data_IF_846830419005
#
_entry.id   IF_846830419005
#
_cell.length_a   1.000
_cell.length_b   1.000
_cell.length_c   1.000
_cell.angle_alpha   90.00
_cell.angle_beta   90.00
_cell.angle_gamma   90.00
#
_symmetry.space_group_name_H-M   'P 1'
#
loop_
_entity.id
_entity.type
_entity.pdbx_description
1 polymer ?
#
# COMPACT_ATOMS: atom_id res chain seq x y z
N UNK A 1 -26.28 -47.91 -25.32
CA UNK A 1 -27.09 -46.44 -26.05
C UNK A 1 -25.67 -45.67 -26.38
N UNK A 2 -24.75 -45.21 -27.44
CA UNK A 2 -23.54 -44.37 -26.93
C UNK A 2 -23.44 -44.42 -28.53
N UNK A 3 -23.11 -42.92 -29.27
CA UNK A 3 -22.16 -42.64 -29.81
C UNK A 3 -22.89 -41.41 -30.89
N UNK A 4 -21.95 -40.31 -30.67
CA UNK A 4 -21.81 -39.15 -31.49
C UNK A 4 -21.65 -38.78 -32.91
N UNK A 5 -22.28 -37.87 -33.35
CA UNK A 5 -21.28 -37.25 -33.96
C UNK A 5 -21.62 -35.14 -33.98
N UNK A 6 -20.37 -34.90 -33.89
CA UNK A 6 -20.18 -33.43 -34.26
C UNK A 6 -20.51 -32.70 -35.45
N UNK A 7 -21.02 -31.72 -35.82
CA UNK A 7 -21.00 -30.66 -37.05
C UNK A 7 -20.56 -29.57 -36.62
N UNK A 8 -19.02 -29.04 -37.48
CA UNK A 8 -18.59 -28.48 -37.85
C UNK A 8 -18.68 -27.21 -39.15
N UNK A 9 -19.21 -26.27 -39.23
CA UNK A 9 -19.70 -25.34 -40.42
C UNK A 9 -18.13 -24.40 -40.55
N UNK A 10 -18.14 -24.11 -41.74
CA UNK A 10 -16.85 -23.28 -41.91
C UNK A 10 -17.56 -22.24 -42.12
N UNK A 11 -16.21 -21.64 -41.42
CA UNK A 11 -15.47 -19.89 -42.09
C UNK A 11 -16.24 -19.30 -43.20
N UNK A 12 -15.86 -17.88 -43.10
CA UNK A 12 -16.24 -16.49 -44.08
C UNK A 12 -15.13 -15.64 -43.65
N UNK A 13 -13.63 -15.40 -44.56
CA UNK A 13 -13.00 -15.17 -44.21
C UNK A 13 -13.61 -13.02 -45.51
N UNK A 14 -13.32 -12.16 -44.88
CA UNK A 14 -13.59 -11.24 -45.45
C UNK A 14 -11.71 -9.94 -44.82
N UNK A 15 -10.97 -9.80 -45.75
CA UNK A 15 -10.51 -8.99 -45.48
C UNK A 15 -10.51 -7.57 -46.44
N UNK A 16 -10.35 -6.46 -45.71
CA UNK A 16 -10.11 -5.50 -46.59
C UNK A 16 -10.18 -4.33 -45.84
N UNK A 17 -9.32 -3.22 -45.17
CA UNK A 17 -9.66 -2.34 -45.08
C UNK A 17 -8.13 -1.51 -44.42
N UNK A 18 -6.79 -1.80 -44.74
CA UNK A 18 -5.66 -0.60 -44.34
C UNK A 18 -6.54 0.48 -44.33
N UNK A 19 -6.25 1.52 -42.95
CA UNK A 19 -6.00 2.71 -42.81
C UNK A 19 -4.54 2.91 -42.35
N UNK A 20 -4.14 3.84 -43.20
CA UNK A 20 -2.94 4.28 -42.36
C UNK A 20 -3.18 5.66 -42.31
N UNK A 21 -3.30 6.38 -41.15
CA UNK A 21 -3.52 7.20 -40.31
C UNK A 21 -1.69 7.30 -39.81
N UNK A 22 -1.40 8.31 -40.73
CA UNK A 22 0.08 9.30 -39.87
C UNK A 22 -0.29 10.18 -39.07
N UNK A 23 -0.32 9.90 -37.91
CA UNK A 23 -0.64 10.60 -37.11
C UNK A 23 0.85 10.73 -36.03
N UNK A 24 1.18 11.97 -36.68
CA UNK A 24 2.36 12.44 -35.66
C UNK A 24 2.20 12.19 -34.20
N UNK A 25 3.86 12.06 -34.45
CA UNK A 25 3.90 11.15 -32.93
C UNK A 25 4.44 12.86 -32.20
N UNK A 26 3.59 13.13 -31.67
CA UNK A 26 3.68 14.09 -30.13
C UNK A 26 4.29 13.42 -29.22
N UNK A 27 5.84 13.88 -29.03
CA UNK A 27 6.49 13.23 -28.25
C UNK A 27 5.67 13.91 -27.42
N UNK A 28 5.16 13.21 -26.00
CA UNK A 28 4.92 13.24 -24.74
C UNK A 28 5.63 13.35 -23.78
N UNK A 29 6.59 14.22 -23.63
CA UNK A 29 7.40 14.45 -22.77
C UNK A 29 7.20 14.15 -21.36
N UNK A 30 7.23 13.02 -20.60
CA UNK A 30 7.13 12.54 -19.56
C UNK A 30 7.92 13.75 -18.76
N UNK A 31 6.59 14.18 -18.03
CA UNK A 31 6.82 15.37 -16.95
C UNK A 31 7.35 14.35 -15.79
N UNK A 32 8.43 15.02 -15.15
CA UNK A 32 9.38 14.07 -14.06
C UNK A 32 8.25 14.24 -13.10
N UNK A 33 8.13 12.68 -12.20
CA UNK A 33 7.78 12.31 -11.24
C UNK A 33 7.61 13.89 -10.40
N UNK A 34 6.48 15.06 -10.06
CA UNK A 34 6.56 15.70 -8.91
C UNK A 34 6.64 14.67 -7.60
N UNK A 35 7.41 14.77 -6.36
CA UNK A 35 7.60 14.42 -5.26
C UNK A 35 6.01 14.95 -4.71
N UNK A 36 5.49 13.55 -4.51
CA UNK A 36 4.20 14.24 -4.11
C UNK A 36 4.15 14.24 -2.63
N UNK A 37 3.63 15.08 -2.23
CA UNK A 37 3.37 15.05 -0.81
C UNK A 37 2.70 14.39 0.52
N UNK A 38 3.68 13.81 1.16
CA UNK A 38 3.79 12.85 1.96
C UNK A 38 2.08 12.26 2.95
N UNK A 39 0.98 11.94 2.41
CA UNK A 39 -0.23 11.70 3.44
C UNK A 39 0.39 11.30 4.69
N UNK A 40 0.00 11.50 5.74
CA UNK A 40 -0.04 10.98 7.06
C UNK A 40 0.61 9.05 7.10
N UNK A 41 1.15 9.04 6.31
CA UNK A 41 1.43 7.02 6.51
C UNK A 41 2.99 6.61 5.26
N UNK A 42 3.54 7.58 5.17
CA UNK A 42 4.70 7.06 4.39
C UNK A 42 5.83 8.07 4.54
N UNK A 43 6.78 7.69 5.84
CA UNK A 43 7.83 7.97 6.32
C UNK A 43 8.44 7.01 6.37
N UNK A 44 9.80 6.67 5.57
CA UNK A 44 10.50 6.19 5.90
C UNK A 44 11.42 5.06 4.36
N UNK A 45 12.82 4.44 4.14
CA UNK A 45 12.94 3.79 3.04
C UNK A 45 12.44 2.52 3.32
N UNK A 46 11.42 2.10 3.48
CA UNK A 46 11.18 0.88 2.93
C UNK A 46 9.60 0.90 2.85
N UNK A 47 8.97 0.29 2.28
CA UNK A 47 7.24 0.08 1.55
C UNK A 47 6.86 -0.90 2.75
N UNK A 48 5.62 -0.91 2.25
CA UNK A 48 4.47 -1.70 2.77
C UNK A 48 4.99 -2.82 3.82
N UNK A 49 5.09 -3.02 4.91
CA UNK A 49 5.54 -4.02 5.24
C UNK A 49 6.78 -4.61 5.92
N UNK A 50 7.45 -3.17 5.75
CA UNK A 50 8.67 -3.17 6.31
C UNK A 50 8.51 -2.57 7.72
N UNK A 51 8.70 -3.33 9.08
CA UNK A 51 8.84 -2.48 10.35
C UNK A 51 10.75 -1.27 10.69
N UNK A 52 10.43 -0.70 10.19
CA UNK A 52 11.79 0.64 9.97
C UNK A 52 12.41 0.44 11.84
N UNK A 53 11.81 -0.72 12.39
CA UNK A 53 12.61 -0.97 13.55
C UNK A 53 13.77 -2.11 13.31
N UNK A 54 13.71 -2.71 12.17
CA UNK A 54 14.62 -3.85 12.15
C UNK A 54 15.81 -3.29 10.91
N UNK A 55 15.44 -2.30 10.36
CA UNK A 55 16.60 -1.77 9.78
C UNK A 55 18.19 -1.52 10.53
N UNK A 56 18.87 -1.92 9.85
CA UNK A 56 20.00 -1.30 10.56
C UNK A 56 20.64 -2.08 11.38
N UNK A 57 19.49 -3.13 11.95
CA UNK A 57 20.24 -4.17 12.90
C UNK A 57 20.78 -5.67 12.48
N UNK A 58 22.02 -5.83 12.94
CA UNK A 58 22.55 -7.39 12.78
C UNK A 58 21.78 -8.40 13.52
N UNK A 59 20.95 -9.31 12.28
CA UNK A 59 20.11 -10.34 12.87
C UNK A 59 21.16 -11.55 12.84
N UNK A 60 21.06 -12.69 14.19
CA UNK A 60 21.22 -13.93 13.35
C UNK A 60 20.56 -14.41 12.76
N UNK A 61 20.80 -16.53 11.90
CA UNK A 61 20.53 -16.72 11.17
C UNK A 61 18.78 -17.05 11.94
N UNK A 62 18.96 -17.44 12.79
CA UNK A 62 17.89 -18.08 13.74
C UNK A 62 17.03 -17.03 13.56
N UNK A 63 16.99 -15.69 14.08
CA UNK A 63 16.11 -14.75 14.15
C UNK A 63 15.81 -13.86 12.87
N UNK A 64 16.07 -13.84 12.16
CA UNK A 64 15.99 -13.72 10.50
C UNK A 64 15.00 -14.53 10.30
N UNK A 65 15.38 -16.27 10.18
CA UNK A 65 14.18 -17.04 9.87
C UNK A 65 13.03 -17.03 10.67
N UNK A 66 13.22 -16.46 11.88
CA UNK A 66 11.70 -16.41 12.81
C UNK A 66 11.47 -14.81 12.09
N UNK A 67 11.65 -14.02 11.98
CA UNK A 67 11.17 -12.89 11.85
C UNK A 67 10.59 -13.28 9.99
N UNK A 68 11.10 -13.47 9.27
CA UNK A 68 10.77 -14.15 8.03
C UNK A 68 9.21 -14.94 7.98
N UNK A 69 9.53 -15.84 8.77
CA UNK A 69 8.17 -16.68 9.24
C UNK A 69 6.45 -16.16 9.70
N UNK A 70 7.40 -14.65 10.63
CA UNK A 70 5.89 -13.92 11.21
C UNK A 70 5.43 -13.22 10.21
N UNK A 71 6.48 -12.52 8.64
CA UNK A 71 5.91 -11.61 7.70
C UNK A 71 5.41 -12.72 7.06
N UNK A 72 5.89 -13.80 6.74
CA UNK A 72 5.43 -14.93 5.79
C UNK A 72 3.89 -15.02 6.01
N UNK A 73 3.58 -15.16 7.03
CA UNK A 73 1.81 -15.33 7.97
C UNK A 73 0.99 -14.40 7.59
N UNK A 74 1.66 -13.22 7.99
CA UNK A 74 0.91 -12.14 7.84
C UNK A 74 1.08 -11.74 6.41
N UNK A 75 1.57 -11.89 5.45
CA UNK A 75 1.58 -11.25 3.63
C UNK A 75 0.04 -11.97 3.42
N UNK A 76 -0.72 -13.66 3.65
CA UNK A 76 -2.10 -14.12 3.30
C UNK A 76 -3.08 -12.65 3.74
N UNK A 77 -2.87 -12.73 5.24
CA UNK A 77 -4.12 -12.04 5.99
C UNK A 77 -4.31 -10.48 5.18
N UNK A 78 -3.22 -10.23 4.62
CA UNK A 78 -2.70 -8.50 4.61
C UNK A 78 -3.67 -8.85 2.71
N UNK A 79 -3.72 -9.89 2.29
CA UNK A 79 -4.57 -9.79 0.82
C UNK A 79 -5.72 -9.32 1.11
N UNK A 80 -6.41 -10.19 2.03
CA UNK A 80 -7.62 -10.00 2.51
C UNK A 80 -8.02 -8.56 2.97
N UNK A 81 -7.27 -7.96 3.72
CA UNK A 81 -7.48 -6.23 4.02
C UNK A 81 -7.33 -5.80 3.00
N UNK A 82 -6.32 -5.86 1.82
CA UNK A 82 -6.58 -4.68 0.74
C UNK A 82 -8.13 -5.14 0.02
N UNK A 83 -8.58 -6.28 -0.20
CA UNK A 83 -9.43 -6.71 -1.36
C UNK A 83 -10.89 -5.85 0.00
N UNK A 84 -10.99 -6.15 1.25
CA UNK A 84 -11.89 -5.13 1.80
C UNK A 84 -12.18 -3.41 1.57
N UNK A 85 -10.96 -3.32 1.62
CA UNK A 85 -10.55 -1.85 1.11
C UNK A 85 -10.68 -1.35 0.19
N UNK A 86 -10.40 -2.31 -1.19
CA UNK A 86 -10.81 -1.52 -2.46
C UNK A 86 -12.51 -1.77 -2.26
N UNK A 87 -13.38 -2.97 -1.97
CA UNK A 87 -14.34 -3.04 -2.16
C UNK A 87 -15.18 -2.14 -1.28
N UNK A 88 -14.77 -1.25 -0.52
CA UNK A 88 -14.82 -0.09 0.45
C UNK A 88 -15.15 0.71 -0.35
N UNK A 89 -13.95 1.56 -0.65
CA UNK A 89 -13.41 2.70 -1.62
C UNK A 89 -14.35 1.79 -3.12
N UNK A 90 -14.82 1.14 -3.24
CA UNK A 90 -16.09 0.87 -5.15
C UNK A 90 -17.15 1.34 -4.41
N UNK A 91 -17.81 0.90 -3.05
CA UNK A 91 -18.84 1.21 -2.66
C UNK A 91 -18.94 2.25 -2.25
N UNK A 92 -18.24 3.65 -1.96
CA UNK A 92 -18.10 4.98 -1.81
C UNK A 92 -18.28 5.41 -3.36
N UNK A 93 -17.35 5.06 -3.98
CA UNK A 93 -17.32 5.77 -5.57
C UNK A 93 -18.72 5.67 -6.14
N UNK A 94 -19.42 4.25 -5.96
CA UNK A 94 -20.48 4.64 -6.67
C UNK A 94 -21.59 5.09 -5.90
N UNK A 95 -21.85 5.18 -4.61
CA UNK A 95 -22.56 5.83 -4.37
C UNK A 95 -22.59 7.69 -4.64
N UNK A 96 -21.06 8.21 -4.63
CA UNK A 96 -20.62 9.38 -4.98
C UNK A 96 -21.46 9.63 -6.46
N UNK A 97 -20.90 8.62 -7.24
CA UNK A 97 -21.13 8.62 -9.19
C UNK A 97 -22.56 8.15 -8.87
N UNK A 98 -23.62 8.20 -8.38
CA UNK A 98 -24.63 7.93 -8.55
C UNK A 98 -25.72 9.10 -8.93
N UNK A 99 -26.80 8.76 -10.29
CA UNK A 99 -27.41 10.13 -10.05
C UNK A 99 -28.40 10.76 -9.14
N UNK A 100 -28.87 11.70 -8.51
CA UNK A 100 -29.25 12.14 -7.98
C UNK A 100 -28.86 12.55 -6.40
N UNK A 101 -29.56 12.56 -5.38
CA UNK A 101 -29.39 13.18 -3.76
C UNK A 101 -28.49 11.94 -3.28
N UNK A 102 -26.84 11.90 -2.58
CA UNK A 102 -26.59 11.34 -2.10
C UNK A 102 -26.97 11.30 -0.75
N UNK A 103 -27.06 9.57 -0.53
CA UNK A 103 -27.25 8.89 0.22
C UNK A 103 -26.68 8.84 2.03
N UNK A 104 -26.45 10.06 2.79
CA UNK A 104 -25.70 9.97 3.53
C UNK A 104 -25.39 9.24 4.63
N UNK A 105 -26.69 8.27 4.90
CA UNK A 105 -26.54 7.69 6.12
C UNK A 105 -26.13 6.11 5.66
N UNK A 106 -26.32 5.82 4.47
CA UNK A 106 -25.05 4.68 3.68
C UNK A 106 -23.55 5.19 3.69
N UNK A 107 -23.32 6.72 3.55
CA UNK A 107 -22.06 7.09 3.66
C UNK A 107 -21.79 6.91 5.04
N UNK A 108 -21.85 7.31 6.19
CA UNK A 108 -21.85 7.20 7.31
C UNK A 108 -21.98 5.97 7.97
N UNK A 109 -22.63 4.31 6.83
CA UNK A 109 -22.01 3.24 7.50
C UNK A 109 -20.63 2.99 6.90
N UNK A 110 -20.50 3.27 5.93
CA UNK A 110 -19.29 2.93 4.92
C UNK A 110 -18.12 3.49 5.40
N UNK A 111 -17.88 4.62 6.39
CA UNK A 111 -16.85 5.24 7.11
C UNK A 111 -16.94 4.32 8.29
N UNK A 112 -18.26 3.86 8.81
CA UNK A 112 -17.70 3.24 9.93
C UNK A 112 -16.70 1.98 9.97
N UNK A 113 -17.41 1.21 8.38
CA UNK A 113 -16.86 0.14 8.30
C UNK A 113 -15.22 0.32 7.90
N UNK A 114 -14.81 1.60 7.40
CA UNK A 114 -13.37 1.94 6.90
C UNK A 114 -12.67 2.01 8.52
N UNK A 115 -13.11 2.92 8.93
CA UNK A 115 -13.28 3.03 10.92
C UNK A 115 -12.28 1.17 11.51
N UNK A 116 -13.46 0.67 11.40
CA UNK A 116 -12.85 -1.08 11.82
C UNK A 116 -12.18 -1.62 11.14
N UNK A 117 -12.06 -1.68 9.77
CA UNK A 117 -11.02 -2.41 9.02
C UNK A 117 -9.19 -1.23 9.14
N UNK A 118 -9.37 -0.14 9.59
CA UNK A 118 -8.22 0.31 10.35
C UNK A 118 -7.59 0.23 11.43
N UNK A 119 -8.64 -0.27 12.10
CA UNK A 119 -8.83 -0.40 13.81
C UNK A 119 -7.79 -1.90 13.66
N UNK A 120 -8.37 -2.97 12.73
CA UNK A 120 -7.99 -4.23 12.78
C UNK A 120 -6.59 -4.20 12.13
N UNK A 121 -6.43 -3.27 11.32
CA UNK A 121 -4.70 -3.50 10.67
C UNK A 121 -3.96 -3.14 11.30
N UNK A 122 -4.48 -2.12 11.83
CA UNK A 122 -3.34 -1.47 13.49
C UNK A 122 -3.07 -2.55 14.27
N UNK A 123 -4.23 -3.22 14.56
CA UNK A 123 -4.47 -4.51 15.63
C UNK A 123 -2.73 -5.22 15.22
N UNK A 124 -3.14 -5.69 14.10
CA UNK A 124 -2.49 -6.85 13.39
C UNK A 124 -0.96 -6.03 13.22
N UNK A 125 -0.83 -5.49 12.61
CA UNK A 125 0.78 -4.67 12.93
C UNK A 125 1.26 -4.33 14.37
N UNK A 126 0.62 -4.26 15.43
CA UNK A 126 1.50 -3.83 16.53
C UNK A 126 1.21 -5.43 17.28
N UNK A 127 0.66 -6.12 17.04
CA UNK A 127 0.95 -7.71 17.11
C UNK A 127 2.07 -8.39 16.28
N UNK A 128 2.24 -8.53 15.27
CA UNK A 128 3.92 -8.18 14.66
C UNK A 128 4.85 -7.65 15.16
N UNK A 129 4.72 -6.20 15.37
CA UNK A 129 6.16 -5.18 16.10
C UNK A 129 6.16 -5.70 17.59
N UNK A 130 4.82 -6.71 18.54
CA UNK A 130 5.29 -7.61 19.62
C UNK A 130 6.31 -8.77 19.48
N UNK A 131 5.40 -9.22 18.50
CA UNK A 131 6.20 -10.79 17.90
C UNK A 131 7.83 -10.89 17.91
N UNK A 132 8.02 -9.63 16.72
CA UNK A 132 9.33 -9.38 16.37
C UNK A 132 10.18 -8.51 17.70
N UNK A 133 9.42 -8.11 18.32
CA UNK A 133 10.23 -7.16 19.68
C UNK A 133 10.88 -8.50 20.70
N UNK A 134 10.06 -9.60 20.61
CA UNK A 134 10.27 -10.72 21.63
C UNK A 134 11.32 -11.31 20.96
N UNK A 135 11.86 -11.60 19.80
CA UNK A 135 12.84 -12.12 19.20
C UNK A 135 14.26 -11.63 19.25
N UNK A 136 14.45 -10.42 19.60
CA UNK A 136 15.65 -9.54 19.40
C UNK A 136 15.79 -9.57 20.93
N UNK A 137 17.14 -9.25 21.31
CA UNK A 137 18.01 -9.11 22.42
C UNK A 137 17.64 -7.41 23.19
N UNK A 138 17.83 -7.08 24.02
CA UNK A 138 18.38 -6.10 24.58
C UNK A 138 19.52 -5.24 24.22
N UNK A 139 20.26 -5.52 23.42
CA UNK A 139 21.60 -4.94 22.88
C UNK A 139 20.93 -4.37 21.76
N UNK A 140 20.45 -5.20 20.91
CA UNK A 140 19.65 -5.05 19.78
C UNK A 140 18.53 -4.28 19.51
N UNK A 141 17.55 -3.78 20.76
CA UNK A 141 16.99 -3.47 21.00
C UNK A 141 17.14 -2.14 21.50
N UNK A 142 18.16 -1.85 21.94
CA UNK A 142 19.24 -0.75 22.67
C UNK A 142 20.01 0.25 21.09
N UNK A 143 19.97 -1.06 20.00
CA UNK A 143 20.37 0.06 18.72
C UNK A 143 19.34 0.33 18.00
N UNK A 144 18.00 -0.38 18.53
CA UNK A 144 17.07 0.19 17.40
C UNK A 144 16.65 1.19 17.56
N UNK A 145 16.74 1.65 19.22
CA UNK A 145 16.24 3.00 19.95
C UNK A 145 17.19 3.76 19.40
N UNK A 146 18.19 3.90 19.56
CA UNK A 146 19.37 5.07 19.16
C UNK A 146 19.54 5.70 17.77
N UNK A 147 19.06 4.39 16.68
CA UNK A 147 18.89 4.40 15.54
C UNK A 147 17.81 5.17 15.47
N UNK A 148 16.52 5.26 15.63
CA UNK A 148 15.22 6.09 15.79
C UNK A 148 15.29 7.15 16.22
N UNK A 149 16.22 7.55 17.39
CA UNK A 149 16.29 8.67 17.68
C UNK A 149 17.01 9.48 17.16
N UNK A 150 18.37 8.93 16.29
CA UNK A 150 18.90 9.76 15.22
C UNK A 150 18.14 9.97 13.90
N UNK A 151 17.36 9.40 13.59
CA UNK A 151 16.54 9.66 12.14
C UNK A 151 15.34 10.58 12.57
N UNK A 152 14.61 10.41 13.76
CA UNK A 152 13.87 11.82 14.58
C UNK A 152 14.55 12.92 14.45
N UNK A 153 15.54 12.68 15.08
CA UNK A 153 16.59 14.13 15.13
C UNK A 153 16.81 14.91 13.94
N UNK A 154 17.50 13.78 12.72
CA UNK A 154 17.40 14.19 11.39
C UNK A 154 16.23 14.67 10.71
N UNK A 155 14.88 13.99 10.75
CA UNK A 155 13.76 14.84 10.64
C UNK A 155 13.41 15.96 10.60
N UNK A 156 13.24 16.00 12.27
CA UNK A 156 13.39 17.31 12.98
C UNK A 156 13.91 18.65 12.34
N UNK A 157 15.56 18.39 11.95
CA UNK A 157 16.27 19.03 11.36
C UNK A 157 16.26 19.69 10.36
N UNK A 158 15.68 18.68 9.03
CA UNK A 158 15.00 19.06 8.15
C UNK A 158 13.51 19.74 7.90
N UNK A 159 12.88 19.63 8.94
CA UNK A 159 11.90 20.24 8.81
C UNK A 159 12.39 21.66 9.13
N UNK A 160 12.66 22.34 10.00
CA UNK A 160 13.37 22.98 10.87
C UNK A 160 14.02 24.22 9.50
N UNK A 161 14.76 23.28 8.78
CA UNK A 161 15.27 24.23 7.42
C UNK A 161 14.26 24.32 6.25
N UNK A 162 13.54 23.39 6.20
CA UNK A 162 11.94 23.88 4.98
C UNK A 162 11.52 25.10 5.17
N UNK A 163 11.25 24.78 6.87
CA UNK A 163 9.82 25.41 7.40
C UNK A 163 10.74 26.41 8.47
N UNK A 164 11.46 27.81 8.17
CA UNK A 164 11.78 28.52 9.28
C UNK A 164 11.42 29.34 9.67
N UNK A 165 11.48 29.74 11.28
CA UNK A 165 10.56 30.22 12.04
C UNK A 165 10.84 31.10 11.49
N UNK A 166 9.68 32.06 11.19
CA UNK A 166 9.65 33.48 11.32
C UNK A 166 10.10 34.02 12.20
N UNK A 167 10.85 34.98 12.18
CA UNK A 167 11.10 35.72 13.19
C UNK A 167 10.43 36.88 13.44
N UNK A 168 9.48 36.76 14.57
CA UNK A 168 8.01 37.64 14.51
C UNK A 168 9.33 39.24 14.75
N UNK A 169 9.29 40.17 14.20
CA UNK A 169 10.16 41.47 14.21
C UNK A 169 8.79 42.40 14.52
#
# INVERSE_FOLDING_TARGET
MKRSWMAIVPVAVLTLGAFALDGVGTHAQAQPPFPGEGGPGHFGPGGPGRLPLLEGIELTKKQKDAVHQIFKKNHDDKNDLHKQEQALHDQVASLLLAPGKVDTAQLQTLTQQEATLHAQAEAERLDIAVKVHDILTTEQLAQAKDRYDKISALLNQLHDVEHPKKDEN
#
